data_IF_584672415960
#
_entry.id   IF_584672415960
#
_cell.length_a   1.000
_cell.length_b   1.000
_cell.length_c   1.000
_cell.angle_alpha   90.00
_cell.angle_beta   90.00
_cell.angle_gamma   90.00
#
_symmetry.space_group_name_H-M   'P 1'
#
loop_
_entity.id
_entity.type
_entity.pdbx_description
1 polymer ?
#
# COMPACT_ATOMS: atom_id res chain seq x y z
N UNK A 1 -6.97 -30.04 -1.70
CA UNK A 1 -5.97 -29.07 -2.02
C UNK A 1 -7.12 -28.04 -1.47
N UNK A 2 -6.69 -27.01 -0.60
CA UNK A 2 -7.84 -25.76 -0.06
C UNK A 2 -6.93 -24.66 -0.57
N UNK A 3 -7.20 -24.49 -1.77
CA UNK A 3 -6.12 -23.16 -2.00
C UNK A 3 -7.04 -22.00 -1.68
N UNK A 4 -6.69 -21.87 -0.70
CA UNK A 4 -7.22 -20.30 0.52
C UNK A 4 -6.92 -19.33 -1.07
N UNK A 5 -7.45 -18.63 -1.70
CA UNK A 5 -7.23 -17.43 -2.57
C UNK A 5 -6.78 -16.38 -1.69
N UNK A 6 -6.19 -15.47 -2.11
CA UNK A 6 -5.93 -14.04 -1.56
C UNK A 6 -5.73 -13.31 -2.68
N UNK A 7 -5.52 -11.93 -2.41
CA UNK A 7 -5.43 -10.47 -3.33
C UNK A 7 -4.17 -9.70 -2.62
N UNK A 8 -4.04 -9.22 -3.71
CA UNK A 8 -2.79 -7.87 -3.59
C UNK A 8 -3.45 -6.86 -3.58
N UNK A 9 -3.23 -6.13 -2.14
CA UNK A 9 -3.85 -5.13 -2.00
C UNK A 9 -3.13 -3.63 -1.68
N UNK A 10 -2.82 -2.66 -2.43
CA UNK A 10 -2.35 -1.36 -2.34
C UNK A 10 -3.32 -0.72 -0.97
N UNK A 11 -2.47 -0.31 -0.08
CA UNK A 11 -3.08 0.14 0.85
C UNK A 11 -2.38 1.93 0.96
N UNK A 12 -2.99 2.93 1.58
CA UNK A 12 -2.71 4.21 1.33
C UNK A 12 -2.20 4.89 2.74
N UNK A 13 -1.39 4.99 3.68
CA UNK A 13 -0.87 5.55 4.83
C UNK A 13 -1.07 6.86 4.84
N UNK A 14 -2.18 7.20 5.77
CA UNK A 14 -2.21 8.68 6.39
C UNK A 14 -1.48 8.79 7.89
N UNK A 15 -0.78 9.36 8.34
CA UNK A 15 -0.53 9.81 9.71
C UNK A 15 -1.15 10.96 10.09
N UNK A 16 -1.93 11.11 10.76
CA UNK A 16 -2.67 12.53 11.39
C UNK A 16 -1.80 12.70 12.93
N UNK A 17 -0.91 13.80 12.74
CA UNK A 17 0.17 14.42 13.61
C UNK A 17 -1.36 14.89 14.31
N UNK A 18 -1.33 14.48 15.40
CA UNK A 18 -2.24 15.11 16.60
C UNK A 18 -1.52 15.78 17.28
N UNK A 19 -1.82 16.89 17.69
CA UNK A 19 -1.50 18.67 18.82
C UNK A 19 -1.42 18.06 19.98
N UNK A 20 -0.34 17.93 20.35
CA UNK A 20 -0.05 17.17 21.88
C UNK A 20 -0.95 16.92 22.83
N UNK A 21 -2.12 18.55 23.15
CA UNK A 21 -2.88 18.66 23.67
C UNK A 21 -3.80 17.28 24.00
N UNK A 22 -4.63 16.69 22.85
CA UNK A 22 -5.21 15.74 22.76
C UNK A 22 -5.01 14.53 23.03
N UNK A 23 -3.35 14.34 22.84
CA UNK A 23 -3.22 12.93 23.08
C UNK A 23 -3.37 12.84 24.79
N UNK A 24 -2.76 13.81 25.74
CA UNK A 24 -3.27 13.63 26.72
C UNK A 24 -4.21 13.25 27.41
N UNK A 25 -5.93 13.65 26.95
CA UNK A 25 -6.72 13.43 27.00
C UNK A 25 -7.31 11.74 27.09
N UNK A 26 -7.04 10.87 25.89
CA UNK A 26 -7.28 10.15 25.31
C UNK A 26 -5.71 8.79 26.22
N UNK A 27 -5.57 8.94 27.03
CA UNK A 27 -3.95 7.90 27.35
C UNK A 27 -3.47 7.49 25.94
N UNK A 28 -3.92 7.64 24.94
CA UNK A 28 -2.97 7.55 23.55
C UNK A 28 -1.53 8.28 23.59
N UNK A 29 -0.34 7.20 24.10
CA UNK A 29 0.98 7.86 23.22
C UNK A 29 0.93 8.56 22.42
N UNK A 30 1.34 9.88 22.65
CA UNK A 30 1.58 10.42 21.30
C UNK A 30 2.51 9.96 20.28
N UNK A 31 1.21 9.99 19.33
CA UNK A 31 1.59 8.45 18.50
C UNK A 31 0.52 8.71 17.40
N UNK A 32 1.39 8.79 16.26
CA UNK A 32 0.22 9.22 15.14
C UNK A 32 -0.66 8.18 14.47
N UNK A 33 -1.91 8.87 14.41
CA UNK A 33 -3.10 7.79 13.91
C UNK A 33 -2.70 7.16 12.56
N UNK A 34 -2.27 5.99 11.89
CA UNK A 34 -1.68 5.57 10.72
C UNK A 34 -3.52 5.44 10.73
N UNK A 35 -4.04 6.10 10.06
CA UNK A 35 -5.29 5.43 9.12
C UNK A 35 -4.82 4.52 7.66
N UNK A 36 -5.22 3.29 7.32
CA UNK A 36 -5.29 2.75 6.27
C UNK A 36 -6.28 2.33 5.76
N UNK A 37 -6.07 3.37 4.17
CA UNK A 37 -7.19 2.88 3.33
C UNK A 37 -6.68 2.20 1.98
N UNK A 38 -7.26 1.01 1.94
CA UNK A 38 -7.12 0.23 0.95
C UNK A 38 -7.60 1.22 -0.84
N UNK A 39 -7.07 1.34 -1.55
CA UNK A 39 -6.94 1.84 -2.38
C UNK A 39 -6.84 1.19 -3.81
N UNK A 40 -6.96 -0.60 -3.83
CA UNK A 40 -7.38 -0.58 -4.74
C UNK A 40 -6.53 -2.07 -4.39
N UNK A 41 -7.01 -3.24 -5.51
CA UNK A 41 -6.46 -4.27 -5.59
C UNK A 41 -5.32 -4.64 -6.77
N UNK A 42 -4.38 -4.87 -6.80
CA UNK A 42 -3.46 -4.72 -7.19
C UNK A 42 -3.46 -6.63 -8.57
N UNK A 43 -2.62 -6.95 -9.29
CA UNK A 43 -2.66 -7.95 -10.24
C UNK A 43 -1.20 -8.61 -9.74
N UNK A 44 -0.96 -9.69 -9.45
CA UNK A 44 -0.18 -10.45 -9.50
C UNK A 44 1.77 -9.98 -10.37
N UNK A 45 0.89 -9.98 -11.75
CA UNK A 45 1.96 -9.14 -12.46
C UNK A 45 2.45 -7.86 -12.02
N UNK A 46 1.45 -6.89 -12.03
CA UNK A 46 2.31 -5.72 -11.44
C UNK A 46 3.05 -5.48 -10.33
N UNK A 47 2.29 -6.25 -8.49
CA UNK A 47 3.48 -6.94 -7.67
C UNK A 47 5.00 -7.19 -8.32
N UNK A 48 5.06 -8.18 -8.97
CA UNK A 48 6.09 -8.79 -9.73
C UNK A 48 7.08 -7.79 -9.82
N UNK A 49 6.33 -6.98 -11.08
CA UNK A 49 7.27 -5.82 -11.74
C UNK A 49 7.71 -5.01 -10.68
N UNK A 50 7.02 -4.33 -9.94
CA UNK A 50 7.40 -3.47 -8.65
C UNK A 50 8.65 -3.98 -8.10
N UNK A 51 8.32 -5.27 -7.40
CA UNK A 51 9.37 -6.12 -6.84
C UNK A 51 11.11 -6.25 -7.60
N UNK A 52 10.87 -6.27 -9.11
CA UNK A 52 12.00 -6.39 -9.94
C UNK A 52 12.47 -5.55 -10.04
N UNK A 53 11.88 -3.80 -10.02
CA UNK A 53 12.15 -2.68 -10.65
C UNK A 53 12.84 -2.14 -9.39
N UNK A 54 12.01 -2.46 -8.01
CA UNK A 54 12.92 -2.19 -6.80
C UNK A 54 13.74 -2.95 -6.39
N UNK A 55 13.77 -4.12 -6.66
CA UNK A 55 14.83 -4.94 -5.66
C UNK A 55 14.37 -5.53 -4.64
N UNK A 56 12.82 -5.70 -4.50
CA UNK A 56 12.03 -6.13 -3.12
C UNK A 56 11.67 -7.32 -3.09
N UNK A 57 12.60 -7.98 -1.84
CA UNK A 57 11.87 -8.90 -1.62
C UNK A 57 10.81 -9.41 -0.56
N UNK A 58 9.94 -10.28 -0.13
CA UNK A 58 9.32 -10.24 0.82
C UNK A 58 7.71 -9.96 0.29
N UNK A 59 6.89 -10.57 1.17
CA UNK A 59 4.79 -10.21 0.76
C UNK A 59 4.50 -9.11 1.22
N UNK A 60 5.24 -7.97 2.02
CA UNK A 60 5.09 -6.89 2.28
C UNK A 60 6.07 -5.72 1.87
N UNK A 61 5.29 -4.81 1.27
CA UNK A 61 6.46 -3.95 1.37
C UNK A 61 5.81 -2.46 1.21
N UNK A 62 6.42 -1.59 1.25
CA UNK A 62 6.13 0.35 1.20
C UNK A 62 6.39 0.89 -0.03
N UNK A 63 5.72 1.47 -0.57
CA UNK A 63 6.19 2.42 -1.53
C UNK A 63 6.07 3.89 -0.81
N UNK A 64 7.60 4.56 -1.55
CA UNK A 64 7.42 6.10 -0.91
C UNK A 64 7.08 7.01 -2.31
N UNK A 65 7.29 8.38 -2.35
CA UNK A 65 6.86 9.04 -3.64
C UNK A 65 8.19 8.67 -4.27
N UNK A 66 9.09 8.60 -4.12
CA UNK A 66 10.58 8.23 -4.90
C UNK A 66 10.05 6.83 -6.18
N UNK A 67 10.35 6.00 -5.57
CA UNK A 67 9.53 4.49 -5.94
C UNK A 67 8.55 4.87 -6.79
N UNK A 68 7.55 5.30 -6.20
CA UNK A 68 6.38 5.35 -7.20
C UNK A 68 6.83 6.06 -8.76
N UNK A 69 7.79 6.78 -8.88
CA UNK A 69 8.80 7.35 -9.75
C UNK A 69 9.40 6.43 -10.64
N UNK A 70 10.14 5.73 -9.85
CA UNK A 70 10.89 4.64 -10.70
C UNK A 70 10.03 3.22 -11.09
N UNK A 71 8.63 3.52 -10.91
CA UNK A 71 7.94 2.25 -11.04
C UNK A 71 7.86 2.52 -13.00
N UNK A 72 7.83 1.74 -13.93
CA UNK A 72 7.37 1.70 -15.20
C UNK A 72 6.20 1.39 -15.37
N UNK A 73 5.07 2.49 -15.24
CA UNK A 73 3.94 2.13 -15.90
C UNK A 73 3.03 1.69 -17.08
N UNK A 74 3.80 2.13 -18.02
CA UNK A 74 4.40 1.52 -19.63
C UNK A 74 4.51 0.18 -19.25
N UNK A 75 4.38 -0.62 -18.41
CA UNK A 75 4.56 -2.01 -18.32
C UNK A 75 3.31 -2.89 -17.78
N UNK A 76 2.98 -1.80 -16.36
CA UNK A 76 1.68 -2.61 -15.83
C UNK A 76 0.24 -2.47 -17.14
N UNK A 77 -0.16 -3.66 -16.24
CA UNK A 77 -2.07 -3.74 -16.64
C UNK A 77 -2.40 -2.43 -16.65
N UNK A 78 -3.57 -2.25 -17.79
CA UNK A 78 -4.36 -1.10 -17.73
C UNK A 78 -4.98 -0.60 -16.94
N UNK A 79 -5.25 -1.67 -15.95
CA UNK A 79 -6.49 -1.70 -14.55
C UNK A 79 -5.76 -0.85 -13.98
N UNK A 80 -4.44 -1.64 -13.54
CA UNK A 80 -3.03 -1.09 -12.48
C UNK A 80 -2.59 0.31 -12.85
N UNK A 81 -2.41 0.51 -14.02
CA UNK A 81 -1.75 1.51 -14.94
C UNK A 81 -2.71 2.48 -14.04
N UNK A 82 -3.84 2.49 -14.78
CA UNK A 82 -4.81 3.82 -14.31
C UNK A 82 -4.84 3.79 -12.38
N UNK A 83 -5.09 2.90 -12.09
CA UNK A 83 -4.62 3.04 -10.26
C UNK A 83 -3.24 3.65 -10.20
N UNK A 84 -2.41 3.33 -10.54
CA UNK A 84 -1.10 3.93 -10.46
C UNK A 84 -0.77 5.48 -10.69
N UNK A 85 -1.72 6.00 -11.76
CA UNK A 85 -1.59 6.80 -12.74
C UNK A 85 -3.03 7.80 -11.87
N UNK A 86 -3.50 7.53 -10.61
CA UNK A 86 -4.84 8.36 -9.95
C UNK A 86 -3.72 8.60 -8.39
N UNK A 87 -2.81 7.99 -8.26
CA UNK A 87 -1.77 7.97 -6.72
C UNK A 87 -1.29 9.59 -6.67
N UNK A 88 -1.35 10.21 -5.49
CA UNK A 88 -0.73 11.31 -5.06
C UNK A 88 0.96 10.98 -4.74
N UNK A 89 1.94 11.35 -5.39
CA UNK A 89 3.19 11.52 -4.88
C UNK A 89 3.36 11.38 -3.65
N UNK A 90 2.87 12.43 -3.17
CA UNK A 90 3.37 12.96 -1.82
C UNK A 90 3.01 12.41 -0.35
N UNK A 91 1.89 10.97 -1.13
CA UNK A 91 1.64 9.97 0.09
C UNK A 91 2.27 8.55 0.34
N UNK A 92 2.34 8.01 1.19
CA UNK A 92 2.81 6.88 1.13
C UNK A 92 2.23 5.59 1.21
N UNK A 93 2.60 4.28 0.24
CA UNK A 93 1.50 3.13 0.31
C UNK A 93 2.34 1.89 0.88
N UNK A 94 1.37 1.07 1.12
CA UNK A 94 1.94 -0.89 1.15
C UNK A 94 1.20 -1.23 0.14
N UNK A 95 1.74 -1.94 -0.20
CA UNK A 95 1.89 -3.54 -0.76
C UNK A 95 1.13 -4.62 0.19
N UNK A 96 0.48 -5.37 0.13
CA UNK A 96 0.22 -6.30 1.08
C UNK A 96 -0.80 -7.76 0.55
N UNK A 97 -0.12 -8.94 0.91
CA UNK A 97 -1.66 -10.08 0.46
C UNK A 97 -2.25 -9.98 1.61
N UNK A 98 -3.78 -9.65 1.08
CA UNK A 98 -4.96 -10.40 2.08
C UNK A 98 -5.28 -11.90 1.89
N UNK A 99 -5.35 -12.81 2.40
CA UNK A 99 -5.87 -13.85 2.58
C UNK A 99 -7.26 -13.25 2.85
N UNK A 100 -8.26 -14.37 1.53
CA UNK A 100 -9.47 -13.99 1.56
C UNK A 100 -9.87 -15.29 2.55
N UNK A 101 -10.78 -14.82 3.28
CA UNK A 101 -11.07 -15.50 4.87
C UNK A 101 -12.28 -15.76 4.32
N UNK A 102 -12.58 -17.39 3.57
CA UNK A 102 -13.37 -18.17 3.64
C UNK A 102 -14.66 -18.24 4.76
N UNK A 103 -15.95 -17.56 4.94
CA UNK A 103 -16.48 -17.94 5.60
C UNK A 103 -17.36 -19.30 5.19
#
# INVERSE_FOLDING_TARGET
MSTRGGRWVLLKLRYYDYPEYTARITSHYAGDILVIEEVGELSEETVRIIRETLGIDGNDFELTSEDLLLIPLEKLPGKDRSLFKALEPRERFKVTWRWENGA
#
